data_IF_969530843706
#
_entry.id   IF_969530843706
#
_cell.length_a   1.000
_cell.length_b   1.000
_cell.length_c   1.000
_cell.angle_alpha   90.00
_cell.angle_beta   90.00
_cell.angle_gamma   90.00
#
_symmetry.space_group_name_H-M   'P 1'
#
loop_
_entity.id
_entity.type
_entity.pdbx_description
1 polymer ?
#
# COMPACT_ATOMS: atom_id res chain seq x y z
N UNK A 1 -47.68 49.20 3.50
CA UNK A 1 -47.50 48.69 4.40
C UNK A 1 -46.60 47.18 4.20
N UNK A 2 -47.31 46.36 2.92
CA UNK A 2 -47.47 45.38 3.11
C UNK A 2 -45.88 45.33 2.23
N UNK A 3 -45.42 46.20 1.65
CA UNK A 3 -44.37 46.11 0.58
C UNK A 3 -42.47 45.61 1.43
N UNK A 4 -42.86 46.53 2.23
CA UNK A 4 -41.69 46.39 3.14
C UNK A 4 -41.78 45.14 3.52
N UNK A 5 -42.49 44.72 3.70
CA UNK A 5 -42.56 43.09 4.55
C UNK A 5 -41.93 41.95 3.79
N UNK A 6 -42.42 42.42 2.29
CA UNK A 6 -41.99 41.07 1.15
C UNK A 6 -40.25 41.72 0.92
N UNK A 7 -40.17 42.70 0.93
CA UNK A 7 -38.74 42.73 0.30
C UNK A 7 -37.56 42.22 1.86
N UNK A 8 -37.94 42.27 2.74
CA UNK A 8 -37.73 41.98 4.28
C UNK A 8 -37.59 40.41 4.26
N UNK A 9 -38.50 39.90 3.82
CA UNK A 9 -38.83 38.03 3.76
C UNK A 9 -37.91 37.84 2.66
N UNK A 10 -37.89 38.36 1.23
CA UNK A 10 -36.93 38.02 0.52
C UNK A 10 -35.35 37.96 0.39
N UNK A 11 -35.01 39.25 1.44
CA UNK A 11 -33.51 39.71 1.53
C UNK A 11 -33.54 37.96 2.89
N UNK A 12 -34.16 38.13 3.59
CA UNK A 12 -33.83 37.04 4.87
C UNK A 12 -33.72 35.62 3.93
N UNK A 13 -34.23 35.25 3.29
CA UNK A 13 -34.56 33.61 2.40
C UNK A 13 -33.19 33.80 1.91
N UNK A 14 -32.34 34.45 0.98
CA UNK A 14 -31.25 34.66 0.07
C UNK A 14 -30.36 34.62 1.19
N UNK A 15 -30.42 35.29 2.65
CA UNK A 15 -29.39 35.01 3.35
C UNK A 15 -29.32 33.63 3.94
N UNK A 16 -30.68 32.92 4.42
CA UNK A 16 -30.57 31.94 4.47
C UNK A 16 -30.07 30.49 3.83
N UNK A 17 -30.24 31.18 2.68
CA UNK A 17 -29.44 30.01 1.33
C UNK A 17 -28.25 30.12 1.40
N UNK A 18 -27.80 31.59 1.49
CA UNK A 18 -26.21 31.80 1.74
C UNK A 18 -25.58 30.95 2.68
N UNK A 19 -25.98 30.97 3.64
CA UNK A 19 -25.75 30.64 4.63
C UNK A 19 -25.47 29.25 5.09
N UNK A 20 -26.84 28.46 4.54
CA UNK A 20 -27.07 26.89 4.64
C UNK A 20 -26.31 26.43 3.03
N UNK A 21 -25.54 27.29 2.04
CA UNK A 21 -24.32 26.84 0.95
C UNK A 21 -23.02 26.97 1.89
N UNK A 22 -22.55 27.87 2.34
CA UNK A 22 -21.46 28.13 3.20
C UNK A 22 -21.27 26.80 4.48
N UNK A 23 -22.34 26.15 5.44
CA UNK A 23 -22.76 25.18 6.09
C UNK A 23 -22.53 23.78 5.45
N UNK A 24 -22.62 23.57 3.96
CA UNK A 24 -22.28 22.61 3.13
C UNK A 24 -21.25 22.37 2.83
N UNK A 25 -20.88 24.01 2.53
CA UNK A 25 -19.03 23.95 2.16
C UNK A 25 -17.98 23.02 3.04
N UNK A 26 -18.75 23.95 4.40
CA UNK A 26 -17.19 23.75 5.63
C UNK A 26 -17.58 21.98 6.02
N UNK A 27 -18.57 21.28 5.96
CA UNK A 27 -19.15 19.98 6.01
C UNK A 27 -18.12 18.49 5.46
N UNK A 28 -17.87 19.46 3.95
CA UNK A 28 -17.03 19.05 2.80
C UNK A 28 -15.49 19.01 3.08
N UNK A 29 -15.08 20.27 3.95
CA UNK A 29 -13.75 20.33 3.91
C UNK A 29 -13.14 19.58 5.13
N UNK A 30 -13.54 19.00 5.63
CA UNK A 30 -13.62 18.07 6.95
C UNK A 30 -13.05 16.29 6.42
N UNK A 31 -13.22 15.98 5.05
CA UNK A 31 -13.25 14.92 4.40
C UNK A 31 -12.10 14.36 3.84
N UNK A 32 -11.03 14.38 4.46
CA UNK A 32 -9.92 14.30 3.71
C UNK A 32 -9.96 12.43 3.66
N UNK A 33 -9.86 12.12 2.88
CA UNK A 33 -9.79 10.30 3.07
C UNK A 33 -9.40 9.84 3.37
N UNK A 34 -9.50 8.37 4.45
CA UNK A 34 -8.88 7.33 5.53
C UNK A 34 -7.94 7.03 4.57
N UNK A 35 -6.72 6.33 5.43
CA UNK A 35 -5.06 6.29 4.51
C UNK A 35 -5.03 5.12 5.13
N UNK A 36 -4.94 3.93 3.62
CA UNK A 36 -4.71 2.47 4.58
C UNK A 36 -2.91 2.72 3.86
N UNK A 37 -2.16 1.64 4.49
CA UNK A 37 -0.83 1.92 3.98
C UNK A 37 -0.31 0.36 2.52
N UNK A 38 0.44 0.48 2.17
CA UNK A 38 0.97 -0.71 2.11
C UNK A 38 2.78 -0.85 2.22
N UNK A 39 3.23 -1.71 2.75
CA UNK A 39 4.84 -1.36 3.02
C UNK A 39 5.55 -2.54 2.03
N UNK A 40 6.75 -1.87 1.55
CA UNK A 40 7.73 -2.12 0.87
C UNK A 40 8.91 -2.57 1.80
N UNK A 41 9.94 -4.00 1.78
CA UNK A 41 10.89 -4.39 2.01
C UNK A 41 12.26 -4.57 0.67
N UNK A 42 12.84 -3.58 0.94
CA UNK A 42 14.12 -3.63 0.06
C UNK A 42 15.25 -3.65 0.20
N UNK A 43 16.39 -3.87 -0.32
CA UNK A 43 17.59 -3.88 -0.14
C UNK A 43 17.88 -2.06 -0.98
N UNK A 44 17.45 -0.87 -0.09
CA UNK A 44 17.82 0.00 -0.95
C UNK A 44 19.35 1.21 -0.71
N UNK A 45 20.04 -0.02 -0.26
CA UNK A 45 21.30 0.19 -0.34
C UNK A 45 22.66 -1.13 -0.29
N UNK A 46 23.59 -0.85 -0.51
CA UNK A 46 24.96 -2.00 -0.89
C UNK A 46 24.85 -2.35 -2.42
N UNK A 47 24.71 -3.93 -2.92
CA UNK A 47 25.06 -4.06 -3.91
C UNK A 47 23.38 -4.11 -4.85
N UNK A 48 22.21 -4.82 -4.11
CA UNK A 48 21.16 -4.70 -4.96
C UNK A 48 20.14 -3.63 -4.63
N UNK A 49 21.09 -2.49 -4.25
CA UNK A 49 20.57 -0.73 -4.31
C UNK A 49 19.37 -0.06 -5.73
N UNK A 50 19.97 -0.61 -6.38
CA UNK A 50 19.30 -0.59 -7.94
C UNK A 50 18.05 -0.85 -8.27
N UNK A 51 17.58 -2.59 -7.65
CA UNK A 51 16.88 -3.35 -7.86
C UNK A 51 15.67 -2.83 -6.67
N UNK A 52 15.82 -2.23 -5.57
CA UNK A 52 15.11 -1.83 -4.56
C UNK A 52 14.40 -0.43 -4.83
N UNK A 53 15.09 0.37 -5.82
CA UNK A 53 14.47 1.23 -5.87
C UNK A 53 13.88 1.41 -7.38
N UNK A 54 14.17 0.43 -8.39
CA UNK A 54 13.05 0.05 -9.56
C UNK A 54 11.93 -0.81 -8.89
N UNK A 55 11.88 -1.55 -7.92
CA UNK A 55 10.88 -1.38 -7.24
C UNK A 55 9.78 -1.11 -6.42
N UNK A 56 10.35 0.09 -5.89
CA UNK A 56 10.23 1.42 -4.93
C UNK A 56 9.34 2.35 -6.06
N UNK A 57 10.14 2.62 -7.06
CA UNK A 57 9.55 3.11 -8.32
C UNK A 57 8.31 2.53 -8.87
N UNK A 58 7.99 1.14 -9.04
CA UNK A 58 7.14 0.78 -9.81
C UNK A 58 5.89 0.74 -8.79
N UNK A 59 6.05 0.40 -7.42
CA UNK A 59 4.98 0.69 -6.64
C UNK A 59 4.71 2.29 -6.26
N UNK A 60 5.30 2.66 -6.38
CA UNK A 60 5.13 4.05 -6.28
C UNK A 60 4.12 4.63 -7.51
N UNK A 61 4.06 4.43 -8.58
CA UNK A 61 3.46 4.41 -9.82
C UNK A 61 1.83 3.40 -9.72
N UNK A 62 2.47 2.56 -9.61
CA UNK A 62 1.05 1.71 -9.10
C UNK A 62 -0.09 2.31 -8.19
N UNK A 63 0.68 2.65 -7.08
CA UNK A 63 -0.15 3.41 -6.20
C UNK A 63 -0.72 4.68 -6.10
N UNK A 64 0.19 5.42 -7.69
CA UNK A 64 -0.50 6.77 -7.68
C UNK A 64 -1.51 6.83 -8.71
N UNK A 65 -1.75 5.89 -9.67
CA UNK A 65 -2.71 5.67 -10.60
C UNK A 65 -4.12 4.91 -9.76
N UNK A 66 -3.74 3.86 -8.68
CA UNK A 66 -4.99 4.00 -7.52
C UNK A 66 -5.27 4.79 -7.07
N UNK A 67 -4.62 5.74 -6.88
CA UNK A 67 -5.12 6.72 -5.85
C UNK A 67 -5.63 7.73 -7.38
N UNK A 68 -5.42 7.94 -8.38
CA UNK A 68 -6.20 8.98 -9.33
C UNK A 68 -7.10 7.78 -9.54
N UNK A 69 -7.11 6.54 -9.32
CA UNK A 69 -8.36 6.34 -9.85
C UNK A 69 -9.53 6.04 -8.67
N UNK A 70 -9.44 7.11 -7.87
CA UNK A 70 -10.64 7.12 -6.55
C UNK A 70 -10.22 6.19 -5.11
N UNK A 71 -8.99 6.03 -5.41
CA UNK A 71 -8.41 5.17 -4.30
C UNK A 71 -8.72 3.86 -3.93
N UNK A 72 -8.78 2.98 -3.12
CA UNK A 72 -9.30 1.62 -2.33
C UNK A 72 -10.57 1.94 -1.70
N UNK A 73 -11.55 1.41 -2.41
CA UNK A 73 -12.61 1.62 -1.88
C UNK A 73 -13.32 3.14 -0.98
N UNK A 74 -12.72 4.15 -1.47
CA UNK A 74 -12.67 5.10 -0.85
C UNK A 74 -11.52 5.63 0.27
N UNK A 75 -10.98 4.89 0.26
CA UNK A 75 -9.30 5.39 1.24
C UNK A 75 -8.18 5.33 0.13
N UNK A 76 -7.42 6.47 0.61
CA UNK A 76 -6.06 6.99 0.16
C UNK A 76 -5.49 5.71 0.54
N UNK A 77 -4.38 5.45 -0.80
CA UNK A 77 -3.65 4.37 -0.33
C UNK A 77 -2.07 4.66 -0.37
N UNK A 78 -1.12 5.07 0.67
CA UNK A 78 0.38 5.24 0.80
C UNK A 78 1.38 4.15 1.28
N UNK A 79 2.34 4.94 0.74
CA UNK A 79 3.98 3.69 0.84
C UNK A 79 4.58 4.01 2.21
N UNK A 80 5.07 3.00 2.59
CA UNK A 80 5.65 2.98 3.66
C UNK A 80 7.03 1.99 3.53
N UNK A 81 7.91 2.64 2.95
CA UNK A 81 9.41 1.89 2.37
C UNK A 81 10.54 1.77 3.29
N UNK A 82 10.69 0.34 3.83
CA UNK A 82 12.22 -0.07 4.73
C UNK A 82 13.07 0.06 4.31
N UNK A 83 14.07 -0.27 4.12
CA UNK A 83 15.35 -0.69 4.22
C UNK A 83 15.84 -1.64 4.79
N UNK A 84 16.22 -3.03 3.99
CA UNK A 84 16.34 -4.18 5.21
C UNK A 84 17.87 -4.74 5.29
N UNK A 85 18.48 -3.33 3.96
CA UNK A 85 20.28 -3.90 3.77
C UNK A 85 20.05 -5.51 3.28
N UNK A 86 19.25 -6.34 2.63
CA UNK A 86 19.07 -7.75 2.04
C UNK A 86 20.16 -8.54 3.27
N UNK A 87 19.95 -8.20 4.82
CA UNK A 87 19.93 -8.94 5.58
C UNK A 87 19.40 -9.53 6.55
N UNK A 88 18.87 -10.95 7.08
CA UNK A 88 17.96 -10.94 7.76
C UNK A 88 17.76 -10.84 9.11
N UNK A 89 18.46 -10.14 10.04
CA UNK A 89 18.22 -9.55 11.00
C UNK A 89 17.70 -8.22 10.85
N UNK A 90 17.64 -7.53 9.91
CA UNK A 90 17.30 -6.33 9.66
C UNK A 90 15.80 -6.48 9.00
N UNK A 91 16.17 -7.64 7.92
CA UNK A 91 14.21 -7.52 7.27
C UNK A 91 13.34 -8.46 8.55
N UNK A 92 14.00 -8.97 9.88
CA UNK A 92 13.22 -9.77 10.91
C UNK A 92 12.13 -8.23 11.49
N UNK A 93 13.47 -7.38 11.97
CA UNK A 93 13.52 -5.83 12.32
C UNK A 93 12.45 -5.28 11.51
N UNK A 94 12.51 -5.13 10.27
CA UNK A 94 11.66 -4.31 9.49
C UNK A 94 10.26 -4.98 9.58
N UNK A 95 9.88 -6.41 9.63
CA UNK A 95 8.85 -6.55 9.70
C UNK A 95 8.15 -6.38 11.07
N UNK A 96 8.62 -6.23 12.44
CA UNK A 96 8.29 -5.67 13.32
C UNK A 96 7.96 -4.45 13.56
N UNK A 97 8.61 -3.44 12.51
CA UNK A 97 8.16 -2.29 12.74
C UNK A 97 6.64 -2.22 11.51
N UNK A 98 6.66 -2.76 10.32
CA UNK A 98 5.20 -2.93 10.08
C UNK A 98 3.80 -3.68 10.81
N UNK A 99 4.31 -4.48 11.23
CA UNK A 99 3.15 -5.11 12.37
C UNK A 99 2.74 -3.86 13.30
N UNK A 100 3.76 -3.36 13.58
CA UNK A 100 3.49 -2.10 14.88
C UNK A 100 2.40 -0.92 14.28
N UNK A 101 2.59 -0.91 12.59
CA UNK A 101 1.11 0.16 12.03
C UNK A 101 0.38 -0.60 11.77
N UNK A 102 -0.98 -0.21 12.31
CA UNK A 102 -2.08 -1.56 11.76
C UNK A 102 -3.21 -0.63 10.68
N UNK A 103 -2.76 0.36 10.16
CA UNK A 103 -2.80 0.58 9.01
C UNK A 103 -2.09 -0.12 7.61
N UNK A 104 -1.34 -0.80 8.10
CA UNK A 104 -0.56 -1.34 6.91
C UNK A 104 -1.34 -3.06 6.54
N UNK A 105 -1.71 -2.88 5.44
CA UNK A 105 -2.63 -3.71 4.36
C UNK A 105 -2.05 -5.10 4.38
N UNK A 106 -0.49 -5.06 4.10
CA UNK A 106 -0.07 -5.57 3.48
C UNK A 106 1.78 -5.29 2.96
N UNK A 107 2.86 -6.66 2.70
CA UNK A 107 3.47 -6.32 2.44
C UNK A 107 4.62 -6.67 1.09
N UNK A 108 5.20 -5.98 0.34
CA UNK A 108 5.52 -6.34 -0.50
C UNK A 108 7.49 -6.73 -0.31
N UNK A 109 7.73 -7.39 -0.74
CA UNK A 109 9.19 -7.90 0.37
C UNK A 109 8.94 -9.43 0.41
N UNK A 110 10.18 -10.43 1.11
CA UNK A 110 12.07 -9.42 1.00
C UNK A 110 12.07 -10.23 -0.78
N UNK A 111 13.61 -9.36 -0.84
CA UNK A 111 14.26 -9.68 -1.81
C UNK A 111 14.92 -11.20 -2.43
N UNK A 112 15.34 -11.46 -0.79
CA UNK A 112 15.87 -12.65 -0.84
C UNK A 112 15.19 -14.21 -0.05
N UNK A 113 15.94 -15.25 -0.22
CA UNK A 113 15.14 -16.02 0.39
C UNK A 113 15.50 -16.11 2.02
N UNK A 114 17.07 -15.61 1.90
CA UNK A 114 16.98 -15.48 3.59
C UNK A 114 15.91 -14.33 4.51
N UNK A 115 16.19 -13.08 3.68
CA UNK A 115 15.66 -12.29 4.50
C UNK A 115 13.79 -12.48 4.62
N UNK A 116 13.51 -13.15 3.09
CA UNK A 116 11.82 -13.51 4.05
C UNK A 116 11.93 -14.54 4.90
N UNK A 117 12.63 -15.34 5.02
CA UNK A 117 12.48 -16.88 5.91
C UNK A 117 12.67 -16.11 7.10
N UNK A 118 13.34 -15.38 7.23
CA UNK A 118 13.83 -14.31 8.81
C UNK A 118 12.45 -13.10 8.91
N UNK A 119 12.08 -13.11 8.29
CA UNK A 119 10.77 -12.13 8.27
C UNK A 119 9.35 -13.04 8.51
N UNK A 120 8.87 -14.10 7.68
CA UNK A 120 7.95 -14.66 7.63
C UNK A 120 7.41 -15.13 8.88
N UNK A 121 7.91 -15.24 9.84
CA UNK A 121 7.44 -16.09 11.08
C UNK A 121 6.72 -14.38 12.29
N UNK A 122 7.21 -13.45 11.53
CA UNK A 122 6.48 -11.90 12.35
C UNK A 122 5.27 -11.73 11.98
N UNK A 123 5.73 -11.95 10.27
CA UNK A 123 4.15 -11.60 9.48
C UNK A 123 3.04 -12.57 9.74
N UNK A 124 3.30 -13.87 9.80
CA UNK A 124 2.11 -15.17 10.29
C UNK A 124 1.84 -14.90 11.85
N UNK A 125 2.71 -14.58 12.25
CA UNK A 125 2.21 -14.11 13.72
C UNK A 125 1.04 -12.70 13.61
N UNK A 126 0.96 -11.94 13.12
CA UNK A 126 0.58 -11.01 12.85
C UNK A 126 -0.58 -11.26 11.64
N UNK A 127 -0.75 -12.28 11.14
CA UNK A 127 -1.62 -12.96 10.10
C UNK A 127 -1.98 -11.32 9.16
N UNK A 128 -0.80 -10.97 8.65
CA UNK A 128 -0.03 -9.91 7.62
C UNK A 128 0.41 -10.78 6.40
N UNK A 129 -0.51 -10.22 5.36
CA UNK A 129 -0.13 -10.40 4.12
C UNK A 129 0.90 -10.08 3.25
N UNK A 130 1.77 -10.91 2.43
CA UNK A 130 3.06 -10.63 1.99
C UNK A 130 3.24 -11.22 0.12
N UNK A 131 3.64 -10.07 -0.70
CA UNK A 131 3.53 -10.53 -1.76
C UNK A 131 5.30 -10.48 -2.12
N UNK A 132 5.81 -11.38 -2.70
CA UNK A 132 7.16 -11.27 -3.43
C UNK A 132 7.15 -11.57 -4.59
N UNK A 133 7.49 -10.16 -5.37
CA UNK A 133 7.48 -9.44 -6.64
C UNK A 133 8.66 -10.34 -7.42
N UNK A 134 9.60 -10.95 -6.72
CA UNK A 134 10.95 -11.77 -6.97
C UNK A 134 11.19 -12.95 -7.07
N UNK A 135 11.63 -13.92 -8.07
CA UNK A 135 11.75 -15.50 -7.64
C UNK A 135 12.53 -15.50 -6.32
N UNK A 136 11.80 -16.95 -6.02
CA UNK A 136 12.13 -17.54 -5.35
C UNK A 136 11.74 -18.66 -5.15
N UNK A 137 12.80 -19.70 -4.06
CA UNK A 137 12.46 -21.16 -4.37
C UNK A 137 11.79 -21.50 -3.92
N UNK A 138 10.68 -22.70 -4.27
CA UNK A 138 9.79 -23.18 -4.17
C UNK A 138 9.88 -24.01 -2.56
N UNK A 139 10.88 -24.21 -1.91
CA UNK A 139 10.54 -24.49 -0.45
C UNK A 139 10.23 -23.65 0.39
N UNK A 140 10.41 -22.12 0.11
CA UNK A 140 9.76 -21.01 0.95
C UNK A 140 7.90 -21.26 1.34
N UNK A 141 7.49 -22.03 -0.05
CA UNK A 141 5.82 -22.33 0.19
C UNK A 141 5.64 -23.50 0.38
N UNK A 142 6.69 -24.50 0.71
CA UNK A 142 6.29 -25.85 1.09
C UNK A 142 6.23 -25.78 2.94
N UNK A 143 7.09 -24.57 3.51
CA UNK A 143 6.92 -24.62 4.72
C UNK A 143 5.12 -23.84 4.92
N UNK A 144 4.54 -24.74 5.39
CA UNK A 144 2.74 -24.62 5.65
C UNK A 144 2.58 -23.22 5.85
N UNK A 145 2.18 -22.22 5.17
CA UNK A 145 2.01 -20.93 5.51
C UNK A 145 0.61 -20.42 5.67
N UNK A 146 0.28 -21.32 6.52
CA UNK A 146 -1.20 -21.41 7.15
C UNK A 146 -1.63 -20.12 7.47
N UNK A 147 -2.30 -19.12 6.87
CA UNK A 147 -2.75 -18.02 7.36
C UNK A 147 -2.33 -16.59 6.48
N UNK A 148 -1.31 -16.52 5.55
CA UNK A 148 -0.53 -15.80 5.02
C UNK A 148 -0.89 -15.85 3.66
N UNK A 149 -1.65 -15.35 2.72
CA UNK A 149 -1.12 -15.25 1.50
C UNK A 149 -0.49 -15.10 1.18
N UNK A 150 0.50 -15.61 0.48
CA UNK A 150 1.99 -14.68 -0.25
C UNK A 150 1.69 -15.64 -1.63
N UNK A 151 1.98 -14.64 -2.49
CA UNK A 151 1.98 -14.44 -3.91
C UNK A 151 3.34 -14.58 -4.44
N UNK A 152 3.90 -15.29 -4.99
CA UNK A 152 5.76 -15.18 -5.50
C UNK A 152 5.38 -15.37 -6.78
N UNK A 153 6.44 -15.31 -7.80
CA UNK A 153 6.84 -16.27 -9.00
C UNK A 153 8.04 -17.34 -8.17
N UNK A 154 8.07 -19.06 -8.97
CA UNK A 154 8.67 -19.54 -8.39
C UNK A 154 9.96 -19.24 -9.66
N UNK A 155 11.11 -20.08 -8.92
CA UNK A 155 12.26 -19.97 -9.28
C UNK A 155 12.49 -20.89 -10.96
N UNK A 156 11.54 -22.16 -10.82
CA UNK A 156 11.52 -23.51 -11.83
C UNK A 156 9.89 -22.65 -12.52
N UNK A 157 8.87 -22.10 -12.37
CA UNK A 157 8.38 -21.41 -13.17
C UNK A 157 9.07 -20.30 -14.05
N UNK A 158 9.04 -19.31 -13.44
CA UNK A 158 10.46 -18.73 -14.43
C UNK A 158 11.04 -18.67 -15.52
N UNK A 159 11.99 -19.91 -14.95
CA UNK A 159 12.73 -20.57 -15.52
C UNK A 159 12.16 -21.43 -16.95
N UNK A 160 10.86 -21.88 -16.71
CA UNK A 160 10.52 -22.40 -17.66
C UNK A 160 9.85 -21.42 -18.44
N UNK A 161 9.71 -20.34 -18.08
CA UNK A 161 8.79 -19.26 -19.14
C UNK A 161 10.52 -19.05 -19.72
N UNK A 162 11.18 -18.82 -19.43
CA UNK A 162 12.56 -17.98 -19.97
C UNK A 162 13.36 -18.81 -21.33
N UNK A 163 12.68 -20.39 -20.95
CA UNK A 163 13.42 -21.52 -21.99
C UNK A 163 12.22 -21.08 -23.10
N UNK A 164 10.94 -21.06 -22.70
CA UNK A 164 9.80 -20.82 -23.81
C UNK A 164 9.78 -19.47 -24.37
N UNK A 165 10.48 -18.81 -23.98
CA UNK A 165 10.65 -17.34 -24.74
C UNK A 165 11.90 -17.43 -26.21
N UNK A 166 12.63 -18.00 -25.42
CA UNK A 166 14.29 -18.51 -26.17
C UNK A 166 14.07 -19.13 -27.49
N UNK A 167 12.65 -19.52 -27.38
CA UNK A 167 12.64 -20.56 -28.70
C UNK A 167 11.70 -20.10 -29.88
N UNK A 168 11.58 -18.96 -29.67
CA UNK A 168 11.00 -17.97 -30.70
C UNK A 168 11.89 -17.01 -31.69
#
# INVERSE_FOLDING_TARGET
MESNNLIKNVGLALLLLMVSGLIYRQARANDAPPTLKIGLVAPFEGLYRSTGYEALFAVKVALRERNQAQGLQGYRVELVALNDFNDPIEASRQAKALIADPDILGVIGHFTPASTLAALPVYQEARLVMVIPWSVPESIFQQDIQGVGTVAATYEETAARLEAVGQE
#
